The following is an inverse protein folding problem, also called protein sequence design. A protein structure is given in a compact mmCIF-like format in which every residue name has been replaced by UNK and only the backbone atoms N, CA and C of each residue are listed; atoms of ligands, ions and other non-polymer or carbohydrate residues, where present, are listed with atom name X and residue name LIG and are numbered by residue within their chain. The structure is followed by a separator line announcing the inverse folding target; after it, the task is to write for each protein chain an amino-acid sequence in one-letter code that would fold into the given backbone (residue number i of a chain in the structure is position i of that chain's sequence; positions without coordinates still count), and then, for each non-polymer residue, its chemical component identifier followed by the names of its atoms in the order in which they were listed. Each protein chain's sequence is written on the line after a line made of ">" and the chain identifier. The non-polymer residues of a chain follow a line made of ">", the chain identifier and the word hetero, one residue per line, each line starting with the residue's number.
data_IF_481366419488
#
_entry.id   IF_481366419488
#
_cell.length_a   1.000
_cell.length_b   1.000
_cell.length_c   1.000
_cell.angle_alpha   90.00
_cell.angle_beta   90.00
_cell.angle_gamma   90.00
#
_symmetry.space_group_name_H-M   'P 1'
#
loop_
_entity.id
_entity.type
_entity.pdbx_description
1 polymer ?
#
# COMPACT_ATOMS: atom_id res chain seq x y z
N UNK A 1 -7.03 -0.96 18.10
CA UNK A 1 -6.60 0.33 17.09
C UNK A 1 -6.28 1.07 18.50
N UNK A 2 -5.10 1.48 18.53
CA UNK A 2 -4.47 2.22 19.64
C UNK A 2 -3.33 3.47 19.02
N UNK A 3 -3.26 4.42 19.96
CA UNK A 3 -1.60 5.46 19.52
C UNK A 3 -2.23 6.55 18.86
N UNK A 4 -1.28 6.97 18.02
CA UNK A 4 -1.58 8.22 18.04
C UNK A 4 -2.95 7.69 16.44
N UNK A 5 -2.54 7.18 15.59
CA UNK A 5 -2.81 6.32 14.40
C UNK A 5 -4.20 5.81 14.82
N UNK A 6 -5.47 5.71 16.20
CA UNK A 6 -6.61 4.89 16.50
C UNK A 6 -7.39 5.48 15.84
N UNK A 7 -7.56 6.65 15.32
CA UNK A 7 -8.98 7.47 14.47
C UNK A 7 -8.40 6.68 12.65
N UNK A 8 -7.06 5.94 12.12
CA UNK A 8 -7.47 5.44 11.21
C UNK A 8 -8.76 5.03 11.02
N UNK A 9 -9.73 4.78 9.76
CA UNK A 9 -10.98 4.38 9.13
C UNK A 9 -10.80 2.83 8.88
N UNK A 10 -9.51 3.20 7.67
CA UNK A 10 -9.51 2.12 6.62
C UNK A 10 -10.53 2.43 5.85
N UNK A 11 -10.99 0.84 5.12
CA UNK A 11 -12.18 0.90 4.19
C UNK A 11 -13.26 0.23 4.97
N UNK A 12 -13.45 1.04 6.06
CA UNK A 12 -14.78 0.68 7.04
C UNK A 12 -16.01 0.92 6.64
N UNK A 13 -17.02 0.28 6.43
CA UNK A 13 -18.32 0.27 5.86
C UNK A 13 -18.28 0.47 4.09
N UNK A 14 -17.05 0.52 3.50
CA UNK A 14 -16.79 -0.11 2.26
C UNK A 14 -17.00 -1.00 1.37
N UNK A 15 -17.11 -1.44 0.29
CA UNK A 15 -17.31 -2.17 0.02
C UNK A 15 -15.87 -3.36 0.58
N UNK A 16 -16.14 -5.06 0.43
CA UNK A 16 -15.02 -6.03 0.29
C UNK A 16 -14.57 -6.11 -1.55
N UNK A 17 -13.41 -5.66 -1.63
CA UNK A 17 -12.66 -6.03 -2.97
C UNK A 17 -11.31 -7.23 -2.70
N UNK A 18 -11.86 -8.04 -3.42
CA UNK A 18 -11.02 -9.05 -3.71
C UNK A 18 -9.94 -9.09 -4.60
N UNK A 19 -8.69 -9.43 -4.18
CA UNK A 19 -7.34 -9.28 -5.47
C UNK A 19 -7.66 -10.91 -5.86
N UNK A 20 -7.28 -10.56 -7.03
CA UNK A 20 -7.34 -12.37 -7.69
C UNK A 20 -6.66 -12.30 -8.10
N UNK A 21 -6.04 -11.67 -9.09
CA UNK A 21 -5.06 -11.71 -10.15
C UNK A 21 -3.64 -10.72 -9.49
N UNK A 22 -2.69 -11.61 -9.45
CA UNK A 22 -0.87 -10.63 -8.67
C UNK A 22 -0.43 -9.83 -9.89
N UNK A 23 -0.94 -9.90 -10.95
CA UNK A 23 -0.36 -9.00 -12.29
C UNK A 23 -0.49 -7.56 -11.91
N UNK A 24 0.66 -6.64 -11.94
CA UNK A 24 0.80 -5.09 -11.91
C UNK A 24 0.76 -4.34 -12.89
N UNK A 25 0.01 -3.56 -13.82
CA UNK A 25 0.14 -2.87 -14.70
C UNK A 25 0.19 -0.90 -14.11
N UNK A 26 1.28 -0.33 -14.08
CA UNK A 26 1.18 1.32 -13.67
C UNK A 26 1.15 1.89 -14.24
N UNK A 27 -0.18 1.97 -15.54
CA UNK A 27 -1.01 2.93 -16.10
C UNK A 27 -1.90 2.43 -15.97
N UNK A 28 -2.24 1.23 -16.53
CA UNK A 28 -3.72 0.32 -16.72
C UNK A 28 -4.05 -0.34 -16.01
N UNK A 29 -4.17 -0.32 -14.80
CA UNK A 29 -4.78 -1.54 -13.71
C UNK A 29 -5.91 -1.78 -14.24
N UNK A 30 -6.56 -3.56 -13.98
CA UNK A 30 -7.63 -3.80 -14.37
C UNK A 30 -8.35 -4.42 -13.17
N UNK A 31 -9.28 -4.62 -13.29
CA UNK A 31 -9.79 -5.27 -12.36
C UNK A 31 -9.94 -6.82 -11.79
N UNK A 32 -9.63 -6.82 -10.21
CA UNK A 32 -9.07 -8.29 -10.00
C UNK A 32 -7.50 -7.89 -9.69
N UNK A 33 -6.64 -6.57 -9.60
CA UNK A 33 -5.36 -6.74 -9.32
C UNK A 33 -5.60 -5.52 -7.97
N UNK A 34 -4.15 -5.48 -7.53
CA UNK A 34 -4.49 -4.82 -5.80
C UNK A 34 -4.31 -3.42 -6.68
N UNK A 35 -3.56 -3.16 -7.53
CA UNK A 35 -3.83 -1.87 -8.31
C UNK A 35 -4.75 -1.01 -8.18
N UNK A 36 -5.33 -1.71 -9.41
CA UNK A 36 -7.09 -1.05 -9.34
C UNK A 36 -7.90 -0.85 -8.07
N UNK A 37 -7.62 -1.86 -7.17
CA UNK A 37 -8.76 -1.70 -5.82
C UNK A 37 -8.03 -0.30 -4.99
N UNK A 38 -6.52 -0.21 -4.53
CA UNK A 38 -5.99 0.33 -4.03
C UNK A 38 -5.90 2.18 -4.76
N UNK A 39 -6.29 2.40 -5.77
CA UNK A 39 -6.61 3.57 -6.41
C UNK A 39 -7.83 4.00 -6.85
N UNK A 40 -9.17 2.84 -6.30
CA UNK A 40 -10.40 3.87 -6.26
C UNK A 40 -10.56 5.05 -5.36
N UNK A 41 -11.30 6.00 -5.73
CA UNK A 41 -12.31 6.80 -4.69
C UNK A 41 -12.94 6.31 -3.85
N UNK A 42 -13.61 5.26 -3.66
CA UNK A 42 -14.60 5.12 -3.20
C UNK A 42 -13.98 4.43 -1.73
N UNK A 43 -14.20 4.39 -0.34
CA UNK A 43 -14.14 2.80 0.33
C UNK A 43 -13.83 1.74 0.03
N UNK A 44 -12.64 0.80 0.40
CA UNK A 44 -12.59 0.15 0.03
C UNK A 44 -11.54 -0.94 1.28
N UNK A 45 -12.28 -2.41 1.52
CA UNK A 45 -11.55 -3.27 2.27
C UNK A 45 -11.34 -4.08 1.46
N UNK A 46 -9.71 -4.44 1.09
CA UNK A 46 -9.34 -5.14 0.00
C UNK A 46 -8.69 -6.18 0.52
N UNK A 47 -8.98 -7.61 0.47
CA UNK A 47 -8.80 -9.05 0.93
C UNK A 47 -8.44 -9.78 -0.38
N UNK A 48 -7.93 -11.12 -0.13
CA UNK A 48 -6.71 -11.63 -0.97
C UNK A 48 -7.67 -13.23 -1.16
N UNK A 49 -8.00 -13.56 -2.38
CA UNK A 49 -8.67 -14.98 -2.92
C UNK A 49 -7.32 -15.97 -2.66
N UNK A 50 -6.10 -16.01 -2.69
CA UNK A 50 -5.43 -17.20 -2.38
C UNK A 50 -3.77 -16.47 -2.12
N UNK A 51 -2.89 -17.43 -1.71
CA UNK A 51 -1.40 -16.69 -1.50
C UNK A 51 -0.87 -16.05 -2.55
N UNK A 52 -0.50 -15.33 -2.78
CA UNK A 52 0.03 -14.32 -3.81
C UNK A 52 1.82 -14.00 -3.42
N UNK A 53 2.65 -13.60 -4.52
CA UNK A 53 3.51 -12.50 -4.63
C UNK A 53 3.39 -11.63 -5.68
N UNK A 54 2.98 -10.53 -5.13
CA UNK A 54 2.74 -9.72 -6.37
C UNK A 54 4.08 -8.19 -6.36
N UNK A 55 4.59 -8.84 -7.59
CA UNK A 55 5.70 -8.04 -7.98
C UNK A 55 5.31 -6.56 -8.86
N UNK A 56 5.11 -5.43 -8.18
CA UNK A 56 4.75 -3.84 -9.20
C UNK A 56 5.46 -3.89 -9.44
N UNK A 57 5.36 -3.04 -11.16
CA UNK A 57 5.97 -2.49 -12.16
C UNK A 57 6.55 -1.27 -11.36
N UNK A 58 5.65 -0.24 -10.63
CA UNK A 58 6.27 1.13 -9.92
C UNK A 58 5.64 0.86 -9.00
N UNK A 59 5.84 2.35 -7.85
CA UNK A 59 5.42 2.59 -6.61
C UNK A 59 3.69 2.14 -6.70
N UNK A 60 3.08 1.86 -6.01
CA UNK A 60 1.66 1.76 -5.54
C UNK A 60 0.93 3.16 -4.67
N UNK A 61 0.29 3.80 -5.29
CA UNK A 61 -0.24 4.93 -4.40
C UNK A 61 -1.45 3.85 -3.67
N UNK A 62 -2.09 4.10 -2.50
CA UNK A 62 -2.93 3.66 -1.89
C UNK A 62 -3.81 5.17 -1.96
N UNK A 63 -4.80 5.24 -2.03
CA UNK A 63 -5.68 6.18 -1.84
C UNK A 63 -6.35 6.03 -0.89
N UNK A 64 -7.37 7.24 -0.01
CA UNK A 64 -7.84 7.59 0.99
C UNK A 64 -9.41 6.32 1.73
N UNK A 65 -9.16 5.89 2.76
CA UNK A 65 -10.23 5.06 3.01
C UNK A 65 -10.40 3.57 2.47
N UNK A 66 -8.84 3.45 2.68
CA UNK A 66 -8.43 2.07 2.13
C UNK A 66 -8.28 0.68 3.24
N UNK A 67 -8.29 -0.43 3.15
CA UNK A 67 -7.62 -1.24 4.27
C UNK A 67 -7.12 -2.26 3.52
N UNK A 68 -5.77 -2.42 3.14
CA UNK A 68 -5.31 -3.76 2.50
C UNK A 68 -4.92 -4.95 3.87
N UNK A 69 -5.81 -5.85 3.72
CA UNK A 69 -6.13 -6.89 4.81
C UNK A 69 -5.32 -8.33 4.02
N UNK A 70 -4.16 -8.50 4.77
CA UNK A 70 -3.64 -10.32 4.23
C UNK A 70 -4.14 -11.20 5.04
N UNK A 71 -5.08 -11.01 6.29
CA UNK A 71 -5.49 -12.26 6.77
C UNK A 71 -6.03 -13.46 5.99
N UNK A 72 -5.87 -14.46 6.22
CA UNK A 72 -6.84 -15.60 5.41
C UNK A 72 -5.68 -15.65 4.20
N UNK A 73 -4.47 -15.21 3.90
CA UNK A 73 -4.04 -15.58 3.06
C UNK A 73 -1.99 -15.31 3.04
N UNK A 74 -1.19 -16.02 2.45
CA UNK A 74 0.24 -15.33 2.46
C UNK A 74 0.60 -14.72 1.65
N UNK A 75 0.58 -12.88 1.16
CA UNK A 75 0.64 -12.40 0.64
C UNK A 75 2.12 -11.08 0.57
N UNK A 76 2.66 -11.39 -0.63
CA UNK A 76 4.38 -10.72 -0.81
C UNK A 76 4.07 -9.55 -1.42
N UNK A 77 4.60 -8.17 -1.05
CA UNK A 77 4.89 -7.51 -2.24
C UNK A 77 6.04 -7.36 -2.30
N UNK A 78 7.01 -7.71 -3.20
CA UNK A 78 8.28 -7.71 -3.38
C UNK A 78 8.74 -7.86 -5.30
N UNK A 79 10.53 -7.92 -4.61
CA UNK A 79 11.23 -7.79 -6.08
C UNK A 79 11.09 -6.74 -6.81
N UNK A 80 10.00 -5.70 -6.33
CA UNK A 80 9.86 -4.56 -7.31
C UNK A 80 9.42 -3.39 -6.26
N UNK A 81 9.30 -2.36 -6.55
CA UNK A 81 8.80 -0.79 -6.21
C UNK A 81 7.51 -1.60 -5.18
N UNK A 82 7.67 -0.88 -3.84
CA UNK A 82 6.59 -1.15 -3.07
C UNK A 82 5.94 0.20 -2.90
N UNK A 83 4.98 0.51 -1.86
CA UNK A 83 3.86 1.26 -1.34
C UNK A 83 4.38 2.34 -0.93
N UNK A 84 3.35 3.42 -1.97
CA UNK A 84 3.04 5.21 -1.33
C UNK A 84 1.79 5.93 -0.96
N UNK A 85 1.49 5.76 0.25
CA UNK A 85 0.42 6.73 0.88
C UNK A 85 0.41 8.16 0.61
N UNK A 86 0.08 8.89 -0.26
CA UNK A 86 0.69 10.29 -0.64
C UNK A 86 -0.34 10.54 -0.60
N UNK A 87 -0.65 12.06 0.30
CA UNK A 87 -1.84 13.04 0.52
C UNK A 87 -3.05 12.08 0.59
N UNK A 88 -3.43 11.02 1.47
CA UNK A 88 -3.95 10.33 1.73
C UNK A 88 -4.60 10.45 3.33
N UNK A 89 -5.70 9.62 3.45
CA UNK A 89 -6.26 10.09 5.20
C UNK A 89 -6.97 8.66 5.15
N UNK A 90 -6.86 7.94 6.25
CA UNK A 90 -7.30 6.90 6.83
C UNK A 90 -7.07 5.78 6.18
N UNK A 91 -5.41 5.27 6.20
CA UNK A 91 -5.40 4.20 5.50
C UNK A 91 -4.72 3.05 6.43
N UNK A 92 -5.20 1.56 6.40
CA UNK A 92 -4.98 0.83 6.93
C UNK A 92 -4.16 0.05 6.25
N UNK A 93 -2.86 -1.04 6.59
CA UNK A 93 -2.31 -1.88 6.05
C UNK A 93 -1.84 -3.21 7.06
N UNK A 94 -2.48 -4.37 6.87
CA UNK A 94 -2.17 -5.27 8.09
C UNK A 94 -1.89 -6.50 7.35
N UNK A 95 -0.98 -7.46 7.95
CA UNK A 95 -0.87 -9.20 7.92
C UNK A 95 -0.01 -8.87 6.52
N UNK A 96 0.59 -7.99 5.62
CA UNK A 96 1.78 -8.42 4.83
C UNK A 96 2.63 -8.70 4.69
N UNK A 97 3.62 -9.45 4.15
CA UNK A 97 4.78 -9.58 4.12
C UNK A 97 5.54 -8.49 3.00
N UNK A 98 6.31 -7.65 3.34
CA UNK A 98 6.61 -6.78 2.53
C UNK A 98 8.25 -6.37 2.07
N UNK A 99 8.95 -7.00 1.25
CA UNK A 99 10.17 -7.14 1.46
C UNK A 99 10.78 -6.89 -0.07
N UNK A 100 12.19 -6.94 -0.17
CA UNK A 100 13.02 -6.75 -1.44
C UNK A 100 12.67 -5.72 -2.38
N UNK A 101 11.95 -4.64 -1.88
CA UNK A 101 11.93 -3.51 -1.93
C UNK A 101 12.79 -2.81 -2.82
N UNK A 102 12.54 -2.64 -4.00
CA UNK A 102 13.47 -2.09 -4.65
C UNK A 102 13.69 -0.38 -5.74
N UNK A 103 14.18 0.04 -6.06
CA UNK A 103 14.19 1.70 -6.65
C UNK A 103 13.15 1.37 -7.49
N UNK A 104 12.34 3.14 -7.90
CA UNK A 104 11.51 2.38 -8.98
C UNK A 104 11.98 3.22 -10.21
N UNK A 105 11.28 2.85 -11.00
CA UNK A 105 12.06 3.53 -12.70
C UNK A 105 11.19 4.48 -13.02
N UNK A 106 11.60 5.83 -13.54
CA UNK A 106 11.05 6.80 -14.16
C UNK A 106 9.66 6.39 -15.66
N UNK A 107 8.42 6.49 -15.19
CA UNK A 107 7.37 5.90 -15.64
C UNK A 107 5.79 6.63 -15.71
N UNK A 108 5.19 6.01 -16.26
CA UNK A 108 3.65 6.44 -16.12
C UNK A 108 3.38 5.68 -14.61
N UNK A 109 2.23 6.76 -14.00
CA UNK A 109 1.72 5.94 -13.05
C UNK A 109 0.21 6.29 -12.65
N UNK A 110 -0.62 5.20 -12.77
CA UNK A 110 -1.77 5.82 -12.32
C UNK A 110 -1.97 5.98 -10.62
N UNK A 111 -2.27 6.87 -10.36
CA UNK A 111 -2.67 7.46 -8.98
C UNK A 111 -4.03 7.38 -8.30
N UNK A 112 -5.08 7.78 -9.53
CA UNK A 112 -6.33 7.76 -9.57
C UNK A 112 -7.23 7.33 -10.85
N UNK A 113 -8.65 6.99 -10.52
CA UNK A 113 -9.14 6.32 -11.58
C UNK A 113 -9.13 7.37 -13.00
N UNK A 114 -8.75 8.85 -12.82
CA UNK A 114 -8.72 9.69 -13.79
C UNK A 114 -7.61 10.12 -13.52
N UNK A 115 -6.18 9.72 -13.15
CA UNK A 115 -5.36 10.61 -13.43
C UNK A 115 -3.71 9.59 -13.25
N UNK A 116 -3.35 9.38 -14.60
CA UNK A 116 -2.11 9.38 -14.21
C UNK A 116 -0.80 10.23 -14.28
N UNK A 117 0.14 10.27 -14.05
CA UNK A 117 1.46 11.09 -13.87
C UNK A 117 2.78 10.62 -14.38
N UNK A 118 3.90 11.30 -14.88
CA UNK A 118 4.74 10.87 -14.90
C UNK A 118 5.47 10.86 -13.55
N UNK A 119 6.01 9.81 -12.88
CA UNK A 119 6.89 9.61 -12.01
C UNK A 119 8.67 9.29 -11.88
N UNK A 120 9.24 10.20 -11.16
CA UNK A 120 10.68 10.07 -11.47
C UNK A 120 10.73 8.59 -10.85
N UNK A 121 10.17 7.80 -10.65
CA UNK A 121 10.45 6.21 -9.32
C UNK A 121 10.40 6.77 -7.69
N UNK A 122 10.48 6.07 -7.30
CA UNK A 122 10.61 6.19 -5.87
C UNK A 122 11.90 5.41 -5.57
N UNK A 123 12.34 6.02 -4.18
CA UNK A 123 13.95 5.39 -3.46
C UNK A 123 14.04 3.98 -3.20
N UNK A 124 12.65 3.33 -3.07
CA UNK A 124 12.83 1.47 -2.53
C UNK A 124 12.49 1.28 -1.54
N UNK A 125 11.69 2.68 -0.76
CA UNK A 125 11.34 1.96 0.49
C UNK A 125 10.16 0.95 0.49
N UNK A 126 9.82 -0.07 1.66
CA UNK A 126 8.42 -0.92 2.07
C UNK A 126 7.41 -0.59 1.84
N UNK A 127 7.12 0.87 2.73
CA UNK A 127 6.41 1.51 2.56
C UNK A 127 6.63 3.20 3.08
N UNK A 128 5.84 4.15 2.10
CA UNK A 128 6.13 5.68 2.34
C UNK A 128 5.03 6.16 2.94
N UNK A 129 5.38 6.83 3.58
CA UNK A 129 4.04 7.69 4.29
C UNK A 129 3.97 9.50 4.26
N UNK A 130 3.46 9.85 3.51
CA UNK A 130 3.85 11.19 2.53
C UNK A 130 2.79 11.94 2.71
N UNK A 131 2.28 13.22 3.29
CA UNK A 131 1.64 14.51 3.44
C UNK A 131 0.32 13.57 4.01
N UNK A 132 0.43 12.48 4.59
CA UNK A 132 -0.99 11.88 4.68
C UNK A 132 -0.87 11.95 6.36
N UNK A 133 -2.38 11.42 6.80
CA UNK A 133 -2.56 10.99 8.25
C UNK A 133 -3.82 9.73 9.00
N UNK A 134 -3.99 10.04 9.90
CA UNK A 134 -4.84 8.57 10.45
C UNK A 134 -4.49 7.23 9.54
N UNK A 135 -3.12 6.76 9.68
CA UNK A 135 -2.44 5.63 8.78
C UNK A 135 -2.17 4.54 10.10
N UNK A 136 -2.56 3.32 10.11
CA UNK A 136 -2.31 2.23 10.75
C UNK A 136 -1.43 1.05 10.08
N UNK A 137 -0.21 0.85 10.36
CA UNK A 137 0.53 -0.45 9.87
C UNK A 137 0.62 -1.37 10.91
N UNK A 138 -0.05 -2.39 10.46
CA UNK A 138 -0.13 -3.47 11.39
C UNK A 138 0.10 -4.76 11.18
N UNK A 139 0.49 -6.16 12.24
CA UNK A 139 0.92 -7.22 11.90
C UNK A 139 1.61 -7.64 10.43
N UNK A 140 2.51 -6.58 10.25
CA UNK A 140 3.21 -7.03 8.93
C UNK A 140 4.56 -7.37 9.05
N UNK A 141 5.07 -8.33 8.01
CA UNK A 141 6.98 -8.24 8.46
C UNK A 141 7.31 -7.92 7.06
N UNK A 142 8.36 -6.62 7.13
CA UNK A 142 9.19 -5.81 6.58
C UNK A 142 10.42 -6.14 6.49
N UNK A 143 11.25 -6.38 5.43
CA UNK A 143 12.55 -7.23 5.24
C UNK A 143 12.55 -6.40 4.23
N UNK A 144 14.89 -6.29 4.31
CA UNK A 144 15.82 -6.25 3.25
C UNK A 144 14.97 -5.11 1.73
N UNK A 145 14.58 -3.91 2.51
CA UNK A 145 14.17 -3.00 1.70
C UNK A 145 15.42 -2.21 0.75
N UNK A 146 15.86 -1.59 -0.34
CA UNK A 146 16.74 -0.87 -1.01
C UNK A 146 17.12 0.27 0.03
N UNK A 147 15.87 0.85 0.27
CA UNK A 147 16.59 2.08 1.80
C UNK A 147 15.24 1.86 2.70
N UNK A 148 14.25 2.69 2.67
CA UNK A 148 13.68 2.01 5.03
C UNK A 148 12.63 1.42 4.55
N UNK A 149 12.42 0.85 5.62
CA UNK A 149 11.53 -0.18 5.88
C UNK A 149 9.97 0.68 5.76
N UNK A 150 10.28 1.59 6.41
CA UNK A 150 8.54 2.38 6.59
C UNK A 150 9.68 4.15 7.06
N UNK A 151 8.77 4.95 6.12
CA UNK A 151 8.98 6.51 5.70
C UNK A 151 7.61 7.25 6.31
N UNK A 152 7.83 8.15 7.16
CA UNK A 152 6.83 8.80 7.31
C UNK A 152 7.50 10.50 7.48
N UNK A 153 7.06 11.11 6.75
CA UNK A 153 7.83 12.47 5.96
C UNK A 153 6.79 13.44 5.98
N UNK A 154 6.92 14.70 5.62
CA UNK A 154 6.22 15.86 5.53
C UNK A 154 4.93 16.44 6.03
N UNK A 155 4.74 16.57 6.99
CA UNK A 155 4.16 16.66 7.82
C UNK A 155 2.98 15.39 8.38
N UNK A 156 3.38 14.17 8.00
CA UNK A 156 2.53 13.32 8.36
C UNK A 156 2.04 13.04 9.51
N UNK A 157 0.75 12.86 10.39
CA UNK A 157 0.44 12.61 11.28
C UNK A 157 -0.59 11.53 11.72
N UNK A 158 -0.92 11.40 13.26
CA UNK A 158 -1.99 10.26 13.32
C UNK A 158 -1.43 8.97 13.06
N UNK A 159 -0.08 8.37 13.15
CA UNK A 159 0.33 7.16 12.34
C UNK A 159 0.25 6.28 13.61
N UNK A 160 0.14 4.96 13.49
CA UNK A 160 0.69 3.96 14.88
C UNK A 160 1.20 3.13 13.67
N UNK A 161 2.27 2.38 14.06
CA UNK A 161 3.02 1.23 13.86
C UNK A 161 2.69 0.36 14.53
N UNK A 162 2.11 -0.62 14.83
CA UNK A 162 2.05 -1.99 15.82
C UNK A 162 2.57 -3.16 15.17
N UNK A 163 3.07 -4.32 16.29
CA UNK A 163 3.27 -5.61 15.72
C UNK A 163 3.49 -5.64 14.96
N UNK A 164 4.93 -4.85 14.15
CA UNK A 164 5.13 -5.44 12.77
C UNK A 164 6.65 -5.75 13.17
N UNK A 165 7.17 -6.91 12.64
CA UNK A 165 8.41 -7.39 12.21
C UNK A 165 9.44 -7.02 11.19
N UNK A 166 10.24 -6.37 11.64
CA UNK A 166 11.57 -5.39 11.32
C UNK A 166 12.68 -6.44 11.41
N UNK A 167 12.99 -6.87 10.24
CA UNK A 167 14.49 -7.61 9.85
C UNK A 167 15.17 -7.34 8.92
#
# INVERSE_FOLDING_TARGET
>A
RVGFGKGALGGKNGAIYTVTDPSDDAENPKPGTLRYGAILTKPLWIVFKKDMVIKLENELFMNSFKTIDGRGAKVAIAKGPCIRIHEANHVIIHGLRIHHCTRGKPGMVRRSPTHVEHRGGQDGDAITIFASSHVWIDHCKLSHSTDGLIDVVHGSTAVTISNNFFS
#
